data_IF_934994996004
#
_entry.id   IF_934994996004
#
_cell.length_a   1.000
_cell.length_b   1.000
_cell.length_c   1.000
_cell.angle_alpha   90.00
_cell.angle_beta   90.00
_cell.angle_gamma   90.00
#
_symmetry.space_group_name_H-M   'P 1'
#
loop_
_entity.id
_entity.type
_entity.pdbx_description
1 polymer ?
#
# COMPACT_ATOMS: atom_id res chain seq x y z
N UNK A 1 -4.68 -40.42 17.33
CA UNK A 1 -5.07 -38.08 17.90
C UNK A 1 -6.21 -38.16 17.51
N UNK A 2 -6.98 -37.46 18.59
CA UNK A 2 -8.04 -36.31 17.81
C UNK A 2 -7.77 -35.56 16.85
N UNK A 3 -8.52 -34.92 15.83
CA UNK A 3 -8.13 -33.72 14.95
C UNK A 3 -7.84 -32.81 15.80
N UNK A 4 -8.80 -32.24 16.88
CA UNK A 4 -8.42 -31.09 17.68
C UNK A 4 -7.07 -31.33 18.25
N UNK A 5 -6.50 -32.38 18.86
CA UNK A 5 -5.21 -32.53 19.44
C UNK A 5 -4.09 -32.29 18.68
N UNK A 6 -4.31 -32.77 17.23
CA UNK A 6 -3.20 -32.88 16.21
C UNK A 6 -2.56 -30.87 15.89
N UNK A 7 -4.22 -30.60 15.67
CA UNK A 7 -3.83 -29.00 15.74
C UNK A 7 -3.50 -28.19 16.74
N UNK A 8 -3.81 -28.63 17.64
CA UNK A 8 -2.64 -27.97 19.10
C UNK A 8 -1.58 -28.02 19.23
N UNK A 9 -0.93 -29.63 18.62
CA UNK A 9 0.30 -30.00 18.78
C UNK A 9 1.00 -29.21 17.21
N UNK A 10 0.65 -28.75 16.08
CA UNK A 10 0.77 -28.66 15.16
C UNK A 10 1.02 -27.26 15.38
N UNK A 11 0.22 -26.38 16.11
CA UNK A 11 0.53 -24.78 16.47
C UNK A 11 1.79 -24.61 17.36
N UNK A 12 1.70 -25.51 18.26
CA UNK A 12 3.16 -25.32 19.07
C UNK A 12 4.03 -26.06 18.43
N UNK A 13 4.68 -27.06 18.00
CA UNK A 13 5.17 -27.26 16.86
C UNK A 13 6.07 -28.46 17.86
N UNK A 14 4.91 -29.44 18.21
CA UNK A 14 5.18 -30.44 18.83
C UNK A 14 4.65 -31.97 17.93
N UNK A 15 4.73 -31.62 16.63
CA UNK A 15 4.58 -32.31 15.83
C UNK A 15 5.40 -33.62 15.69
N UNK A 16 5.77 -35.38 15.52
CA UNK A 16 6.63 -36.11 14.98
C UNK A 16 6.63 -36.09 13.31
N UNK A 17 7.75 -36.15 12.70
CA UNK A 17 7.84 -36.34 11.42
C UNK A 17 7.27 -37.02 10.92
N UNK A 18 6.46 -37.87 11.95
CA UNK A 18 5.87 -39.17 11.06
C UNK A 18 4.44 -39.53 11.80
N UNK A 19 3.08 -38.80 11.57
CA UNK A 19 2.15 -38.74 12.90
C UNK A 19 0.90 -39.30 12.13
N UNK A 20 0.14 -40.30 12.57
CA UNK A 20 -0.75 -40.78 12.46
C UNK A 20 -1.86 -40.47 13.29
N UNK A 21 -3.14 -39.38 12.31
CA UNK A 21 -4.38 -39.89 13.08
C UNK A 21 -5.25 -40.51 12.99
N UNK A 22 -6.30 -41.11 13.69
CA UNK A 22 -7.03 -42.04 13.88
C UNK A 22 -8.13 -41.29 13.57
N UNK A 23 -8.35 -41.06 12.24
CA UNK A 23 -10.34 -40.76 12.29
C UNK A 23 -11.24 -41.33 12.70
N UNK A 24 -11.89 -41.63 14.10
CA UNK A 24 -12.73 -42.13 14.45
C UNK A 24 -14.01 -42.26 13.53
N UNK A 25 -14.69 -43.06 13.53
CA UNK A 25 -15.87 -43.00 12.69
C UNK A 25 -17.37 -42.33 12.68
N UNK A 26 -16.95 -41.50 13.86
CA UNK A 26 -18.29 -40.32 13.87
C UNK A 26 -17.76 -39.11 13.46
N UNK A 27 -16.83 -38.62 13.16
CA UNK A 27 -16.30 -37.48 12.21
C UNK A 27 -15.82 -37.62 11.17
N UNK A 28 -17.02 -37.35 10.17
CA UNK A 28 -16.72 -37.80 8.37
C UNK A 28 -16.54 -36.52 7.73
N UNK A 29 -15.17 -36.05 8.01
CA UNK A 29 -14.40 -34.73 7.33
C UNK A 29 -15.09 -34.50 5.50
N UNK A 30 -15.54 -33.73 5.50
CA UNK A 30 -16.08 -33.30 4.63
C UNK A 30 -15.15 -32.85 3.24
N UNK A 31 -14.39 -31.96 3.50
CA UNK A 31 -13.14 -31.72 3.17
C UNK A 31 -11.93 -31.13 3.33
N UNK A 32 -11.32 -31.07 2.72
CA UNK A 32 -9.50 -30.33 3.35
C UNK A 32 -9.47 -29.34 2.06
N UNK A 33 -8.99 -28.19 2.62
CA UNK A 33 -8.72 -27.48 2.06
C UNK A 33 -7.41 -26.43 2.56
N UNK A 34 -6.33 -26.04 1.47
CA UNK A 34 -5.14 -25.61 1.53
C UNK A 34 -4.92 -24.32 1.16
N UNK A 35 -3.92 -23.40 1.66
CA UNK A 35 -3.45 -21.92 1.19
C UNK A 35 -2.16 -21.18 1.45
N UNK A 36 -1.54 -20.95 0.67
CA UNK A 36 -0.26 -20.55 0.90
C UNK A 36 -0.46 -19.34 2.10
N UNK A 37 -1.84 -18.70 1.98
CA UNK A 37 -1.64 -17.71 3.12
C UNK A 37 -2.85 -17.79 3.54
N UNK A 38 -3.75 -17.07 4.76
CA UNK A 38 -4.96 -16.74 4.85
C UNK A 38 -5.61 -16.24 3.95
N UNK A 39 -5.28 -15.38 3.24
CA UNK A 39 -6.11 -15.05 2.28
C UNK A 39 -5.84 -15.35 0.73
N UNK A 40 -5.33 -16.04 0.90
CA UNK A 40 -5.33 -17.04 -0.74
C UNK A 40 -6.14 -18.33 -0.81
N UNK A 41 -6.60 -18.26 -2.31
CA UNK A 41 -7.79 -18.83 -2.66
C UNK A 41 -7.67 -20.48 -2.18
N UNK A 42 -8.38 -21.12 -1.48
CA UNK A 42 -8.31 -22.36 -0.56
C UNK A 42 -7.96 -23.81 -1.94
N UNK A 43 -7.23 -24.47 -1.83
CA UNK A 43 -7.25 -25.51 -2.68
C UNK A 43 -7.59 -26.29 -2.34
N UNK A 44 -8.88 -26.98 -2.24
CA UNK A 44 -9.78 -28.21 -2.07
C UNK A 44 -8.78 -29.64 -2.13
N UNK A 45 -8.05 -30.85 -1.27
CA UNK A 45 -7.40 -31.36 -1.12
C UNK A 45 -8.05 -32.71 -1.00
N UNK A 46 -7.64 -33.83 -1.76
CA UNK A 46 -8.15 -34.99 -0.99
C UNK A 46 -7.61 -35.46 0.48
N UNK A 47 -8.71 -36.30 0.85
CA UNK A 47 -8.40 -36.22 2.73
C UNK A 47 -7.98 -37.72 2.71
N UNK A 48 -7.72 -38.11 1.57
CA UNK A 48 -6.46 -39.48 1.37
C UNK A 48 -4.86 -39.10 1.03
N UNK A 49 -4.49 -37.74 1.36
CA UNK A 49 -3.38 -36.62 1.07
C UNK A 49 -2.89 -36.96 1.88
N UNK A 50 -1.02 -37.18 1.58
CA UNK A 50 0.13 -36.91 2.75
C UNK A 50 0.45 -36.06 3.02
N UNK A 51 -0.21 -35.18 3.56
CA UNK A 51 -0.20 -33.59 4.22
C UNK A 51 1.14 -33.29 4.77
N UNK A 52 1.92 -34.19 4.56
CA UNK A 52 3.58 -33.20 5.31
C UNK A 52 4.22 -33.42 4.06
N UNK A 53 3.76 -33.66 2.76
CA UNK A 53 4.51 -33.58 1.11
C UNK A 53 3.70 -32.12 1.09
N UNK A 54 2.53 -31.89 1.12
CA UNK A 54 1.48 -30.93 0.14
C UNK A 54 2.44 -29.59 0.94
N UNK A 55 2.44 -29.93 2.96
CA UNK A 55 2.90 -28.33 3.37
C UNK A 55 3.78 -27.95 3.29
N UNK A 56 5.24 -29.12 2.70
CA UNK A 56 6.47 -28.65 2.32
C UNK A 56 6.34 -27.61 1.47
N UNK A 57 5.66 -28.17 0.26
CA UNK A 57 5.76 -27.38 -1.09
C UNK A 57 4.93 -25.64 -0.97
N UNK A 58 3.86 -25.32 -0.16
CA UNK A 58 3.04 -24.47 -0.72
C UNK A 58 3.34 -23.62 0.82
N UNK A 59 3.57 -23.76 1.99
CA UNK A 59 3.95 -23.05 3.29
C UNK A 59 2.90 -22.59 3.95
N UNK A 60 1.98 -23.58 4.43
CA UNK A 60 0.31 -23.80 4.74
C UNK A 60 -0.23 -23.17 5.50
N UNK A 61 -1.07 -22.12 6.25
CA UNK A 61 -1.74 -22.16 6.98
C UNK A 61 -3.30 -22.83 6.44
N UNK A 62 -3.84 -23.84 7.64
CA UNK A 62 -4.86 -25.46 7.45
C UNK A 62 -6.38 -25.05 8.07
N UNK A 63 -6.88 -24.92 6.79
CA UNK A 63 -8.35 -24.77 7.01
C UNK A 63 -9.38 -25.91 6.87
N UNK A 64 -10.15 -26.41 7.95
CA UNK A 64 -11.01 -27.22 7.64
C UNK A 64 -12.37 -27.22 8.16
N UNK A 65 -13.18 -27.71 7.60
CA UNK A 65 -14.88 -27.39 7.82
C UNK A 65 -15.80 -29.12 8.43
N UNK A 66 -16.24 -29.23 9.48
CA UNK A 66 -16.43 -30.64 9.95
C UNK A 66 -18.35 -30.24 9.74
N UNK A 67 -18.85 -31.23 9.25
CA UNK A 67 -20.03 -30.97 9.54
C UNK A 67 -20.69 -31.14 10.48
N UNK A 68 -21.58 -30.30 10.75
CA UNK A 68 -22.71 -30.13 11.85
C UNK A 68 -23.70 -30.66 11.79
N UNK A 69 -24.02 -31.75 12.65
CA UNK A 69 -25.20 -32.50 12.43
C UNK A 69 -26.28 -31.21 12.52
N UNK A 70 -27.14 -31.03 11.51
CA UNK A 70 -28.88 -29.95 11.87
C UNK A 70 -29.40 -29.88 13.19
N UNK A 71 -29.04 -29.34 14.19
CA UNK A 71 -30.25 -28.69 14.92
C UNK A 71 -29.58 -27.63 15.74
N UNK A 72 -30.67 -26.34 15.42
CA UNK A 72 -30.92 -25.26 16.59
C UNK A 72 -29.72 -24.33 15.84
N UNK A 73 -30.28 -23.19 15.36
CA UNK A 73 -29.76 -21.64 15.66
C UNK A 73 -28.89 -21.42 17.04
N UNK A 74 -27.69 -21.51 16.94
CA UNK A 74 -26.90 -21.06 17.97
C UNK A 74 -26.70 -19.44 16.86
N UNK A 75 -26.55 -18.60 17.69
CA UNK A 75 -25.92 -16.99 17.47
C UNK A 75 -24.59 -17.57 16.75
N UNK A 76 -24.30 -17.37 15.44
CA UNK A 76 -22.65 -16.63 14.26
C UNK A 76 -22.52 -15.71 15.51
N UNK A 77 -21.83 -16.41 16.88
CA UNK A 77 -20.78 -15.02 17.54
C UNK A 77 -19.67 -15.63 16.66
N UNK A 78 -19.54 -14.58 15.04
CA UNK A 78 -18.49 -14.28 14.28
C UNK A 78 -17.74 -13.14 15.85
N UNK A 79 -16.91 -14.29 16.22
CA UNK A 79 -15.25 -13.46 16.46
C UNK A 79 -14.36 -13.37 15.48
N UNK A 80 -15.25 -11.97 15.06
CA UNK A 80 -14.85 -10.60 14.43
C UNK A 80 -13.43 -10.41 15.93
N UNK A 81 -12.28 -10.73 15.44
CA UNK A 81 -10.88 -9.91 15.66
C UNK A 81 -11.07 -9.39 14.89
N UNK A 82 -11.57 -8.10 15.42
CA UNK A 82 -11.28 -6.73 14.56
C UNK A 82 -9.89 -6.63 14.85
N UNK A 83 -9.30 -7.12 13.80
CA UNK A 83 -7.64 -6.93 13.43
C UNK A 83 -7.37 -5.32 14.11
N UNK A 84 -6.56 -5.35 15.15
CA UNK A 84 -6.59 -3.80 15.34
C UNK A 84 -5.30 -3.29 14.31
N UNK A 85 -6.06 -2.69 13.55
CA UNK A 85 -5.06 -1.91 12.42
C UNK A 85 -4.18 -1.04 13.40
N UNK A 86 -3.18 -0.45 12.57
CA UNK A 86 -2.11 0.02 13.25
C UNK A 86 -1.60 1.31 12.47
N UNK A 87 -1.72 2.55 13.19
CA UNK A 87 -0.68 3.55 12.25
C UNK A 87 0.63 3.99 12.63
N UNK A 88 1.27 3.94 11.22
CA UNK A 88 2.37 4.39 11.59
C UNK A 88 2.77 5.93 13.14
N UNK A 89 3.66 5.52 13.52
CA UNK A 89 4.19 6.85 14.20
C UNK A 89 5.45 7.62 14.40
N UNK A 90 5.06 8.89 14.13
CA UNK A 90 6.18 9.87 14.02
C UNK A 90 6.47 10.72 15.24
N UNK A 91 7.74 10.83 15.61
CA UNK A 91 8.26 11.33 16.89
C UNK A 91 7.53 12.63 16.86
N UNK A 92 6.80 13.42 17.93
CA UNK A 92 6.21 14.66 17.55
C UNK A 92 7.42 16.03 18.41
N UNK A 93 7.34 16.51 17.65
CA UNK A 93 8.55 17.52 18.28
C UNK A 93 7.90 18.79 18.92
N UNK A 94 8.54 19.38 19.86
CA UNK A 94 7.73 20.23 21.25
C UNK A 94 7.31 21.62 20.00
N UNK A 95 7.34 21.97 18.70
CA UNK A 95 6.82 22.98 17.72
C UNK A 95 6.29 22.16 16.77
N UNK A 96 5.46 21.93 15.90
CA UNK A 96 5.02 21.12 14.70
C UNK A 96 5.25 21.87 13.39
N UNK A 97 5.85 21.63 12.40
CA UNK A 97 6.00 22.91 11.58
C UNK A 97 4.77 22.49 10.39
N UNK A 98 4.48 23.18 9.28
CA UNK A 98 3.52 23.06 8.34
C UNK A 98 4.11 22.01 7.51
N UNK A 99 4.87 21.05 7.48
CA UNK A 99 5.01 20.11 6.60
C UNK A 99 4.71 18.98 7.79
N UNK A 100 4.98 18.76 8.51
CA UNK A 100 5.00 17.77 9.77
C UNK A 100 3.54 17.78 10.00
N UNK A 101 2.66 19.23 10.06
CA UNK A 101 1.12 19.21 10.02
C UNK A 101 1.00 17.55 8.76
N UNK A 102 0.97 18.56 8.10
CA UNK A 102 0.48 17.82 6.58
C UNK A 102 0.96 16.36 6.42
N UNK A 103 2.10 15.67 7.08
CA UNK A 103 2.15 14.21 7.62
C UNK A 103 1.35 13.61 8.78
N UNK A 104 0.50 14.36 9.74
CA UNK A 104 -0.09 14.14 10.47
C UNK A 104 -0.95 14.09 10.25
N UNK A 105 -1.76 15.33 9.19
CA UNK A 105 -2.97 14.93 8.53
C UNK A 105 -3.02 14.00 7.69
N UNK A 106 -2.66 13.15 6.71
CA UNK A 106 -2.65 12.13 6.24
C UNK A 106 -2.73 10.87 6.89
N UNK A 107 -2.01 11.07 8.19
CA UNK A 107 -2.15 9.75 9.07
C UNK A 107 -3.37 9.74 9.42
N UNK A 108 -4.09 11.43 9.76
CA UNK A 108 -5.64 11.17 10.50
C UNK A 108 -6.33 10.31 9.22
N UNK A 109 -5.86 11.16 8.16
CA UNK A 109 -7.08 10.97 6.72
C UNK A 109 -7.49 8.98 6.76
N UNK A 110 -5.80 8.33 7.07
CA UNK A 110 -5.56 7.13 6.50
C UNK A 110 -7.01 5.98 7.80
N UNK A 111 -6.67 6.84 8.89
CA UNK A 111 -6.83 6.90 10.28
C UNK A 111 -8.86 6.47 9.87
N UNK A 112 -9.15 8.07 9.65
CA UNK A 112 -10.60 8.68 9.45
C UNK A 112 -11.28 7.27 8.22
N UNK A 113 -10.98 6.92 7.37
CA UNK A 113 -11.16 5.50 5.86
C UNK A 113 -11.04 4.11 7.10
N UNK A 114 -10.59 4.18 7.73
CA UNK A 114 -11.20 2.86 8.79
C UNK A 114 -9.70 2.02 8.22
N UNK A 115 -8.70 2.68 7.58
CA UNK A 115 -7.24 1.84 6.96
C UNK A 115 -6.31 1.93 8.35
N UNK A 116 -5.40 1.11 7.75
CA UNK A 116 -4.04 0.98 8.88
C UNK A 116 -3.46 -0.40 8.30
N UNK A 117 -2.20 -0.93 9.04
CA UNK A 117 -1.51 -1.75 8.50
C UNK A 117 -1.90 -2.98 9.91
N UNK A 118 -1.67 -4.12 9.27
CA UNK A 118 -2.23 -5.43 10.41
C UNK A 118 -1.40 -5.51 11.38
N UNK A 119 -0.22 -4.72 11.60
CA UNK A 119 0.85 -4.88 12.67
C UNK A 119 1.66 -4.15 12.58
N UNK A 120 2.19 -3.76 14.04
CA UNK A 120 3.06 -2.09 14.35
C UNK A 120 4.24 -2.67 13.95
N UNK A 121 4.52 -3.26 13.21
CA UNK A 121 5.97 -3.59 12.93
C UNK A 121 5.90 -3.23 11.34
N UNK A 122 4.75 -3.77 10.25
CA UNK A 122 3.82 -3.35 9.14
C UNK A 122 3.78 -1.18 8.75
N UNK A 123 3.01 -1.21 10.04
CA UNK A 123 3.20 0.26 10.33
C UNK A 123 4.15 1.34 10.12
N UNK A 124 5.24 0.74 11.00
CA UNK A 124 6.50 1.91 11.34
C UNK A 124 7.90 1.38 10.50
N UNK A 125 7.12 0.50 9.67
CA UNK A 125 7.97 0.43 8.29
C UNK A 125 7.47 0.61 7.10
N UNK A 126 6.85 -0.07 6.30
CA UNK A 126 6.64 0.39 4.60
C UNK A 126 5.19 1.35 5.57
N UNK A 127 4.34 1.25 6.42
CA UNK A 127 3.16 2.64 6.15
C UNK A 127 4.14 4.24 6.78
N UNK A 128 4.92 4.06 7.47
CA UNK A 128 6.28 5.29 7.63
C UNK A 128 6.55 5.34 6.20
N UNK A 129 7.47 4.75 4.99
CA UNK A 129 7.26 4.99 4.03
C UNK A 129 7.08 5.68 3.24
N UNK A 130 5.95 5.33 3.06
CA UNK A 130 4.85 5.91 2.58
C UNK A 130 4.50 6.82 2.91
N UNK A 131 3.71 6.95 4.34
CA UNK A 131 3.49 8.42 4.19
C UNK A 131 4.41 9.52 4.21
N UNK A 132 5.77 9.18 4.63
CA UNK A 132 6.65 10.33 4.23
C UNK A 132 7.33 10.17 2.59
N UNK A 133 7.08 9.45 1.70
CA UNK A 133 6.69 9.54 0.41
C UNK A 133 6.12 10.60 -0.31
N UNK A 134 4.44 9.97 0.37
CA UNK A 134 3.68 11.21 -0.15
C UNK A 134 3.68 12.30 0.24
N UNK A 135 3.95 12.81 1.80
CA UNK A 135 4.02 13.80 2.19
C UNK A 135 5.19 14.60 1.29
N UNK A 136 6.17 14.02 1.26
CA UNK A 136 7.34 14.88 0.40
C UNK A 136 6.72 15.38 -1.22
N UNK A 137 5.98 14.41 -1.75
CA UNK A 137 5.65 14.59 -3.11
C UNK A 137 4.65 15.84 -3.09
N UNK A 138 3.80 15.66 -1.90
CA UNK A 138 2.67 16.67 -2.31
C UNK A 138 3.38 18.46 -1.60
N UNK A 139 3.87 17.76 -0.98
CA UNK A 139 4.92 19.22 -0.61
C UNK A 139 5.58 20.03 -1.36
N UNK A 140 6.25 18.92 -2.40
CA UNK A 140 7.27 19.67 -3.48
C UNK A 140 6.15 19.96 -4.29
N UNK A 141 5.16 19.67 -4.51
CA UNK A 141 3.94 20.08 -5.87
C UNK A 141 3.78 21.35 -5.46
N UNK A 142 2.72 21.17 -4.03
CA UNK A 142 2.28 22.57 -3.80
C UNK A 142 3.48 23.35 -3.48
N UNK A 143 4.31 23.14 -3.36
CA UNK A 143 5.69 24.23 -3.08
C UNK A 143 6.06 25.11 -4.69
N UNK A 144 5.69 24.38 -5.37
CA UNK A 144 5.69 25.10 -7.04
C UNK A 144 4.84 25.51 -7.64
N UNK A 145 3.67 25.53 -6.88
CA UNK A 145 2.17 25.62 -7.36
C UNK A 145 1.50 24.55 -7.76
N UNK A 146 0.20 23.65 -7.50
CA UNK A 146 -0.25 22.59 -7.83
C UNK A 146 -1.21 22.76 -9.00
N UNK A 147 -1.41 24.46 -8.93
CA UNK A 147 -2.73 24.87 -10.18
C UNK A 147 -1.69 25.01 -11.28
N UNK A 148 -0.60 25.07 -11.70
CA UNK A 148 0.51 24.86 -12.74
C UNK A 148 -0.45 23.54 -13.65
N UNK A 149 -0.08 22.40 -12.75
CA UNK A 149 -0.69 21.04 -13.37
C UNK A 149 -2.05 21.32 -14.09
N UNK A 150 -3.07 21.81 -13.23
CA UNK A 150 -4.62 21.92 -13.84
C UNK A 150 -4.72 22.80 -15.08
N UNK A 151 -3.70 24.03 -14.84
CA UNK A 151 -3.68 24.66 -15.90
C UNK A 151 -3.16 24.24 -17.71
N UNK A 152 -2.64 22.84 -17.41
CA UNK A 152 -2.04 22.24 -18.70
C UNK A 152 -3.29 21.07 -18.71
N UNK A 153 -4.20 21.15 -18.06
CA UNK A 153 -5.30 20.02 -18.03
C UNK A 153 -4.47 18.60 -17.11
N UNK A 154 -3.79 18.56 -16.25
CA UNK A 154 -3.35 17.71 -15.37
C UNK A 154 -3.65 18.05 -14.53
N UNK A 155 -5.16 16.73 -13.96
CA UNK A 155 -6.13 16.92 -12.99
C UNK A 155 -5.71 16.26 -11.52
N UNK A 156 -5.25 16.65 -10.34
CA UNK A 156 -4.82 16.12 -9.44
C UNK A 156 -6.03 15.40 -9.00
N UNK A 157 -6.32 14.09 -8.27
CA UNK A 157 -7.25 13.27 -8.09
C UNK A 157 -7.79 14.37 -6.67
N UNK A 158 -9.54 14.37 -6.83
CA UNK A 158 -9.92 15.48 -5.75
C UNK A 158 -9.28 14.77 -4.32
N UNK A 159 -9.67 13.51 -3.78
CA UNK A 159 -9.24 13.45 -2.36
C UNK A 159 -7.88 13.96 -2.23
N UNK A 160 -6.51 14.02 -2.59
CA UNK A 160 -5.56 14.41 -2.71
C UNK A 160 -5.80 16.31 -2.56
N UNK A 161 -6.38 16.60 -3.24
CA UNK A 161 -6.53 18.30 -3.34
C UNK A 161 -6.84 19.14 -1.26
N UNK A 162 -7.16 18.10 -0.54
CA UNK A 162 -7.26 18.78 0.69
C UNK A 162 -6.03 18.83 1.57
N UNK A 163 -4.93 18.52 0.84
CA UNK A 163 -3.38 18.35 1.57
C UNK A 163 -3.12 19.77 0.37
N UNK A 164 -3.31 19.87 -0.16
CA UNK A 164 -2.50 21.09 -1.09
C UNK A 164 -2.97 22.36 -0.56
N UNK A 165 -1.98 24.11 -0.55
CA UNK A 165 -2.33 24.89 -0.39
C UNK A 165 -2.09 25.26 1.47
N UNK A 166 -0.85 24.07 1.25
CA UNK A 166 -0.71 23.86 3.16
C UNK A 166 1.24 24.90 3.13
N UNK A 167 1.69 24.64 2.19
CA UNK A 167 3.01 25.53 2.01
C UNK A 167 2.90 26.72 1.37
N UNK A 168 4.00 27.40 2.16
CA UNK A 168 4.07 28.91 1.91
C UNK A 168 5.53 29.36 1.55
N UNK A 169 5.66 29.24 0.05
CA UNK A 169 6.63 29.50 -0.65
C UNK A 169 7.10 30.92 -0.59
N UNK A 170 6.00 31.88 -0.36
CA UNK A 170 6.27 33.19 -0.44
C UNK A 170 6.78 34.06 1.30
N UNK A 171 6.61 33.23 2.12
CA UNK A 171 7.40 33.29 3.08
C UNK A 171 8.97 32.91 2.74
N UNK A 172 9.39 32.36 2.11
CA UNK A 172 10.62 32.60 1.84
C UNK A 172 11.53 33.22 0.68
N UNK A 173 12.48 33.88 1.13
CA UNK A 173 13.45 34.93 1.00
C UNK A 173 13.58 34.77 -0.81
N UNK A 174 13.32 33.71 -1.27
CA UNK A 174 13.60 33.40 -2.71
C UNK A 174 12.32 33.26 -3.14
N UNK A 175 12.56 33.79 -4.53
CA UNK A 175 10.99 33.97 -5.27
C UNK A 175 10.86 32.18 -5.80
N UNK A 176 9.66 31.71 -5.70
CA UNK A 176 9.43 29.93 -6.08
C UNK A 176 9.54 30.20 -7.25
N UNK A 177 10.34 28.77 -7.45
CA UNK A 177 11.51 28.16 -7.70
C UNK A 177 10.18 27.84 -9.06
N UNK A 178 10.88 27.62 -10.13
CA UNK A 178 9.83 26.64 -11.55
C UNK A 178 9.80 25.12 -10.88
N UNK A 179 9.20 24.17 -11.77
CA UNK A 179 9.21 22.81 -11.53
C UNK A 179 10.18 22.15 -11.84
N UNK A 180 11.12 21.80 -11.38
CA UNK A 180 11.69 21.05 -11.99
C UNK A 180 11.51 19.41 -12.60
N UNK A 181 11.59 19.29 -13.64
CA UNK A 181 11.44 17.38 -14.23
C UNK A 181 12.00 16.76 -13.30
N UNK A 182 13.44 16.36 -13.28
CA UNK A 182 14.10 15.45 -12.46
C UNK A 182 13.68 15.39 -10.77
N UNK A 183 13.82 16.03 -10.42
CA UNK A 183 12.95 16.67 -8.74
C UNK A 183 11.89 15.74 -8.75
N UNK A 184 10.54 16.29 -9.89
CA UNK A 184 9.63 15.84 -9.44
C UNK A 184 9.64 14.16 -9.69
N UNK A 185 9.79 13.83 -11.55
CA UNK A 185 10.52 12.20 -11.52
C UNK A 185 10.94 11.36 -10.28
N UNK A 186 11.39 11.79 -9.60
CA UNK A 186 11.91 11.23 -8.27
C UNK A 186 10.93 11.06 -7.42
N UNK A 187 9.88 11.77 -7.14
CA UNK A 187 8.69 12.32 -6.22
C UNK A 187 7.94 11.08 -6.63
N UNK A 188 7.77 10.72 -8.08
CA UNK A 188 6.95 10.38 -8.35
C UNK A 188 7.49 8.51 -8.82
N UNK A 189 9.07 8.36 -8.83
CA UNK A 189 9.69 7.06 -8.61
C UNK A 189 9.42 6.49 -7.46
N UNK A 190 9.71 6.99 -6.42
CA UNK A 190 9.15 7.04 -4.90
C UNK A 190 7.55 6.60 -4.66
N UNK A 191 7.14 6.52 -5.17
CA UNK A 191 5.56 6.67 -4.97
C UNK A 191 4.98 5.29 -5.87
N UNK A 192 5.35 4.51 -6.71
CA UNK A 192 5.29 3.92 -7.88
C UNK A 192 5.49 2.77 -7.34
N UNK A 193 6.38 2.41 -6.40
CA UNK A 193 6.32 0.61 -5.86
C UNK A 193 5.17 0.41 -4.78
N UNK A 194 4.14 1.48 -4.35
CA UNK A 194 3.47 1.53 -3.99
C UNK A 194 2.14 0.71 -4.17
N UNK A 195 1.67 1.36 -5.41
CA UNK A 195 0.32 1.04 -5.79
C UNK A 195 0.28 -0.80 -6.17
N UNK A 196 1.68 -1.68 -5.76
CA UNK A 196 1.42 -3.36 -5.98
C UNK A 196 2.53 -3.24 -4.52
N UNK A 197 2.24 -2.78 -3.57
CA UNK A 197 2.21 -2.99 -2.24
C UNK A 197 1.43 -3.93 -2.03
N UNK A 198 1.99 -5.22 -1.01
CA UNK A 198 0.87 -6.32 -0.59
C UNK A 198 -0.06 -5.69 0.39
N UNK A 199 0.52 -4.79 0.88
CA UNK A 199 -0.61 -4.11 1.74
C UNK A 199 -1.67 -3.57 1.51
N UNK A 200 -1.48 -2.58 0.51
CA UNK A 200 -2.69 -1.36 -0.24
C UNK A 200 -3.22 -2.44 -0.80
N UNK A 201 -3.51 -3.46 -1.48
CA UNK A 201 -4.08 -4.47 -2.14
C UNK A 201 -5.06 -5.47 -1.48
N UNK A 202 -5.01 -4.72 -0.54
CA UNK A 202 -6.21 -5.18 0.83
C UNK A 202 -6.96 -4.35 1.32
N UNK A 203 -7.93 -4.85 1.50
CA UNK A 203 -9.71 -4.14 1.58
C UNK A 203 -9.59 -3.21 1.77
N UNK A 204 -9.19 -2.80 2.89
CA UNK A 204 -9.20 -1.88 3.27
C UNK A 204 -8.50 -0.61 3.41
N UNK A 205 -7.61 -0.64 2.09
CA UNK A 205 -7.01 0.21 0.93
C UNK A 205 -7.69 0.70 -0.04
N UNK A 206 -8.62 -0.06 -0.26
CA UNK A 206 -9.22 -0.44 -1.84
C UNK A 206 -9.91 1.51 -2.60
N UNK A 207 -9.93 2.11 -1.39
CA UNK A 207 -10.28 3.47 -1.39
C UNK A 207 -9.16 4.48 -2.06
N UNK A 208 -7.84 4.10 -1.49
CA UNK A 208 -6.54 4.86 -1.79
C UNK A 208 -6.03 4.59 -2.93
N UNK A 209 -6.09 2.90 -3.76
CA UNK A 209 -5.10 2.14 -4.52
C UNK A 209 -5.31 2.79 -5.73
N UNK A 210 -6.61 3.01 -6.31
CA UNK A 210 -6.82 3.64 -7.65
C UNK A 210 -6.81 5.49 -7.70
N UNK A 211 -6.89 5.41 -6.48
CA UNK A 211 -6.77 7.36 -6.83
C UNK A 211 -5.01 7.37 -6.64
N UNK A 212 -4.22 6.69 -5.38
CA UNK A 212 -2.63 7.11 -5.61
C UNK A 212 -2.24 6.25 -7.09
N UNK A 213 -2.70 5.55 -7.88
CA UNK A 213 -2.29 5.30 -9.25
C UNK A 213 -2.34 6.46 -9.98
N UNK A 214 -3.97 6.96 -10.52
CA UNK A 214 -4.08 8.09 -10.88
C UNK A 214 -3.30 9.43 -10.42
N UNK A 215 -3.05 9.47 -9.05
CA UNK A 215 -1.95 10.85 -9.06
C UNK A 215 -0.92 10.46 -9.51
N UNK A 216 0.02 9.35 -9.68
CA UNK A 216 1.24 8.70 -9.73
C UNK A 216 1.46 9.35 -11.48
N UNK A 217 0.25 8.67 -12.19
CA UNK A 217 -0.12 8.92 -13.71
C UNK A 217 0.12 10.35 -13.93
N UNK A 218 -0.64 11.21 -13.21
CA UNK A 218 -1.25 12.94 -13.72
C UNK A 218 0.39 13.20 -13.22
N UNK A 219 1.12 12.98 -12.25
CA UNK A 219 2.65 13.41 -12.34
C UNK A 219 3.60 12.72 -12.85
N UNK A 220 3.53 11.70 -13.53
CA UNK A 220 4.51 11.00 -14.37
C UNK A 220 4.22 11.64 -16.19
N UNK A 221 3.24 12.14 -16.08
CA UNK A 221 2.58 12.67 -17.56
C UNK A 221 2.96 14.35 -17.55
N UNK A 222 2.92 14.83 -16.47
CA UNK A 222 3.76 16.17 -15.92
C UNK A 222 4.75 16.35 -16.33
N UNK A 223 6.14 15.36 -15.88
CA UNK A 223 7.03 15.03 -16.09
C UNK A 223 7.68 15.01 -17.35
N UNK A 224 6.85 14.08 -17.85
CA UNK A 224 7.02 14.14 -19.51
C UNK A 224 6.87 15.21 -20.56
N UNK A 225 6.18 16.20 -19.85
CA UNK A 225 5.45 17.27 -20.59
C UNK A 225 6.80 18.51 -20.24
N UNK A 226 7.39 18.68 -18.64
CA UNK A 226 8.69 19.24 -18.44
C UNK A 226 9.91 19.07 -18.84
N UNK A 227 10.52 17.68 -19.05
CA UNK A 227 11.02 17.03 -20.34
C UNK A 227 11.02 17.61 -21.40
N UNK A 228 9.96 17.12 -22.56
CA UNK A 228 9.36 18.15 -23.24
C UNK A 228 9.75 19.69 -23.77
N UNK A 229 8.94 20.46 -22.94
CA UNK A 229 9.53 21.62 -22.90
C UNK A 229 10.83 22.32 -22.90
N UNK A 230 11.86 21.19 -21.81
CA UNK A 230 13.12 22.00 -21.88
C UNK A 230 14.10 21.51 -22.97
N UNK A 231 13.41 20.06 -23.90
CA UNK A 231 14.38 19.71 -24.99
C UNK A 231 14.19 20.35 -26.04
N UNK A 232 12.58 21.37 -26.39
CA UNK A 232 12.35 22.19 -27.37
C UNK A 232 13.01 23.67 -26.93
N UNK A 233 12.93 23.79 -25.46
CA UNK A 233 14.15 25.50 -25.07
C UNK A 233 15.11 25.57 -25.35
N UNK A 234 15.63 23.76 -25.45
CA UNK A 234 17.06 23.52 -25.76
C UNK A 234 17.53 23.52 -27.11
N UNK A 235 16.96 23.51 -27.94
CA UNK A 235 17.06 23.29 -29.75
C UNK A 235 16.86 24.46 -30.14
N UNK A 236 16.24 25.40 -29.33
CA UNK A 236 15.79 26.63 -30.08
C UNK A 236 16.88 27.44 -29.47
N UNK A 237 17.12 27.51 -28.54
CA UNK A 237 18.55 28.43 -27.74
C UNK A 237 19.74 27.58 -28.90
N UNK A 238 20.27 26.83 -29.12
CA UNK A 238 21.05 26.03 -30.27
C UNK A 238 20.94 26.52 -31.39
N UNK A 239 19.60 26.42 -32.12
CA UNK A 239 19.66 27.20 -33.11
C UNK A 239 19.57 28.65 -33.63
N UNK A 240 19.21 29.43 -32.47
CA UNK A 240 19.77 30.95 -32.35
C UNK A 240 21.28 31.30 -32.37
N UNK A 241 21.72 30.35 -31.52
CA UNK A 241 23.22 30.47 -31.29
C UNK A 241 23.95 30.44 -33.10
N UNK A 242 23.56 29.22 -33.44
CA UNK A 242 24.06 28.44 -34.93
C UNK A 242 23.94 30.04 -35.64
N UNK A 243 22.50 30.27 -36.24
CA UNK A 243 22.33 31.15 -37.03
C UNK A 243 22.74 32.71 -36.71
N UNK A 244 23.73 32.87 -35.19
CA UNK A 244 24.28 34.10 -35.38
C UNK A 244 25.75 34.15 -35.72
N UNK A 245 25.73 33.30 -35.70
CA UNK A 245 27.42 32.69 -36.41
C UNK A 245 27.49 32.28 -38.04
N UNK A 246 26.64 32.17 -38.22
CA UNK A 246 26.81 31.90 -40.16
C UNK A 246 26.10 32.98 -40.72
N UNK A 247 25.73 34.42 -40.23
CA UNK A 247 25.83 36.03 -40.75
C UNK A 247 27.09 36.75 -40.84
N UNK A 248 28.23 36.10 -40.51
CA UNK A 248 29.65 37.02 -40.84
C UNK A 248 30.55 36.13 -41.93
#
# INVERSE_FOLDING_TARGET
>A
MSIKDFFTKLVNKELSPECNIAVTSSEKIERVELSETPTSIAIQVSINCNIIELTRNIGIHLHYRLKSDDTEATQVQSNAHKFQLHLPTFPQPKKVNRKQKLRNDIVDWIHSHGSGWPTKLCADTQGKEFIVSLTETIWYIDMHDHKKLEERNYHIPKLFLEFFGRANPESYKQSRKPFDANELNLHCQALAPYVTSSWILRENFNWLRDILDDFIIVISNYVIFLQHKRDITAKNYASEFRNSYTNY
#
